data_IF_680475925560
#
_entry.id   IF_680475925560
#
_cell.length_a   1.000
_cell.length_b   1.000
_cell.length_c   1.000
_cell.angle_alpha   90.00
_cell.angle_beta   90.00
_cell.angle_gamma   90.00
#
_symmetry.space_group_name_H-M   'P 1'
#
loop_
_entity.id
_entity.type
_entity.pdbx_description
1 polymer ?
#
# COMPACT_ATOMS: atom_id res chain seq x y z
N UNK A 1 24.71 -4.45 6.14
CA UNK A 1 23.75 -4.02 5.15
C UNK A 1 22.40 -3.79 5.99
N UNK A 2 21.61 -2.14 5.55
CA UNK A 2 20.33 -2.02 5.93
C UNK A 2 19.66 -3.24 5.49
N UNK A 3 18.43 -3.63 6.31
CA UNK A 3 17.57 -4.53 5.61
C UNK A 3 16.40 -3.41 5.64
N UNK A 4 15.03 -3.77 4.64
CA UNK A 4 14.21 -2.99 4.56
C UNK A 4 13.14 -3.76 5.82
N UNK A 5 12.78 -3.09 6.64
CA UNK A 5 11.48 -3.42 7.89
C UNK A 5 10.35 -2.49 7.95
N UNK A 6 9.51 -2.81 7.66
CA UNK A 6 7.59 -2.15 8.41
C UNK A 6 8.13 -1.86 9.67
N UNK A 7 6.82 -0.81 9.67
CA UNK A 7 6.04 -0.02 10.58
C UNK A 7 5.17 -1.37 11.16
N UNK A 8 4.58 -1.16 12.10
CA UNK A 8 3.43 -1.42 12.95
C UNK A 8 2.44 -0.44 12.22
N UNK A 9 1.18 -0.79 12.33
CA UNK A 9 -0.14 -0.46 12.46
C UNK A 9 -0.51 1.11 12.90
N UNK A 10 0.29 0.96 14.45
CA UNK A 10 -0.06 1.51 15.30
C UNK A 10 0.94 3.05 15.50
N UNK A 11 1.90 2.38 14.77
CA UNK A 11 3.40 3.63 14.17
C UNK A 11 2.97 4.80 13.00
N UNK A 12 2.48 3.71 12.00
CA UNK A 12 1.98 4.51 10.65
C UNK A 12 0.73 5.91 11.27
N UNK A 13 -0.14 5.40 12.46
CA UNK A 13 -0.80 5.73 12.74
C UNK A 13 -0.81 6.89 13.50
N UNK A 14 0.22 6.50 14.39
CA UNK A 14 0.74 7.70 15.05
C UNK A 14 1.63 8.94 14.42
N UNK A 15 2.13 8.29 13.35
CA UNK A 15 2.87 9.17 12.79
C UNK A 15 2.09 9.90 11.66
N UNK A 16 1.11 9.57 11.26
CA UNK A 16 0.20 10.33 10.00
C UNK A 16 -0.41 10.99 11.31
N UNK A 17 -1.36 11.16 11.72
CA UNK A 17 -2.01 11.85 12.98
C UNK A 17 -1.15 12.89 13.66
N UNK A 18 0.05 12.99 13.98
CA UNK A 18 0.84 13.60 14.70
C UNK A 18 1.23 14.64 13.52
N UNK A 19 1.56 14.34 12.59
CA UNK A 19 2.35 14.94 11.27
C UNK A 19 1.22 15.76 10.89
N UNK A 20 0.07 15.10 10.68
CA UNK A 20 -0.77 15.90 10.25
C UNK A 20 -1.68 17.27 11.16
N UNK A 21 -1.77 16.85 12.33
CA UNK A 21 -1.68 17.79 13.12
C UNK A 21 -1.10 18.91 13.42
N UNK A 22 0.45 18.61 13.24
CA UNK A 22 1.68 19.55 13.94
C UNK A 22 2.29 20.14 12.69
N UNK A 23 1.72 20.15 11.27
CA UNK A 23 2.66 20.38 9.55
C UNK A 23 1.85 20.34 8.84
N UNK A 24 0.15 19.40 9.05
CA UNK A 24 -0.18 19.46 7.79
C UNK A 24 0.01 18.87 6.74
N UNK A 25 0.91 17.54 7.03
CA UNK A 25 1.42 16.91 6.43
C UNK A 25 1.49 15.59 6.34
N UNK A 26 1.26 14.19 5.29
CA UNK A 26 1.45 13.28 5.74
C UNK A 26 2.48 12.28 4.95
N UNK A 27 4.01 12.02 5.73
CA UNK A 27 4.81 11.27 5.36
C UNK A 27 5.65 12.57 4.52
N UNK A 28 5.36 13.54 5.07
CA UNK A 28 6.24 14.80 4.63
C UNK A 28 5.48 15.54 3.58
N UNK A 29 4.26 14.56 2.65
CA UNK A 29 3.33 14.92 1.49
C UNK A 29 2.58 16.17 1.82
N UNK A 30 2.88 17.38 1.42
CA UNK A 30 1.82 18.95 2.47
C UNK A 30 0.55 18.65 1.97
N UNK A 31 -0.40 18.40 2.40
CA UNK A 31 -2.05 18.36 2.43
C UNK A 31 -2.70 19.38 0.94
N UNK A 32 -1.97 20.87 1.17
CA UNK A 32 -2.10 21.21 0.13
C UNK A 32 -2.10 20.87 -1.85
N UNK A 33 -1.13 19.90 -1.61
CA UNK A 33 -0.61 19.42 -2.66
C UNK A 33 -1.62 17.75 -2.67
N UNK A 34 -2.52 17.49 -1.70
CA UNK A 34 -3.31 15.98 -1.99
C UNK A 34 -4.23 16.19 -3.24
N UNK A 35 -3.96 15.18 -3.73
CA UNK A 35 -4.98 15.04 -4.89
C UNK A 35 -6.59 15.16 -4.29
N UNK A 36 -7.64 15.79 -4.96
CA UNK A 36 -9.05 15.39 -3.90
C UNK A 36 -9.94 16.06 -5.43
N UNK A 37 -9.59 15.55 -6.51
CA UNK A 37 -10.54 15.54 -7.67
C UNK A 37 -10.62 16.77 -8.28
N UNK A 38 -11.33 17.03 -9.11
CA UNK A 38 -11.61 18.19 -9.37
C UNK A 38 -13.55 18.39 -9.59
N UNK A 39 -13.85 19.35 -8.84
CA UNK A 39 -15.26 19.53 -8.93
C UNK A 39 -15.78 19.52 -10.43
N UNK A 40 -17.01 18.60 -10.29
CA UNK A 40 -17.55 18.61 -11.56
C UNK A 40 -17.27 17.60 -12.68
N UNK A 41 -16.02 17.22 -12.15
CA UNK A 41 -15.41 16.12 -13.38
C UNK A 41 -15.81 14.56 -12.50
N UNK A 42 -15.43 13.46 -13.21
CA UNK A 42 -15.43 12.68 -13.16
C UNK A 42 -14.35 11.46 -13.50
N UNK A 43 -13.60 11.03 -12.77
CA UNK A 43 -12.03 10.83 -13.93
C UNK A 43 -12.25 9.09 -13.49
N UNK A 44 -13.33 8.17 -13.06
CA UNK A 44 -13.58 6.91 -12.48
C UNK A 44 -13.22 6.16 -13.63
N UNK A 45 -12.58 5.12 -13.96
CA UNK A 45 -12.84 4.27 -14.52
C UNK A 45 -13.19 2.77 -14.53
N UNK A 46 -13.41 1.37 -14.95
CA UNK A 46 -13.72 0.22 -15.05
C UNK A 46 -12.03 0.16 -15.06
N UNK A 47 -11.77 -1.17 -14.04
CA UNK A 47 -10.39 -1.78 -13.88
C UNK A 47 -10.64 -3.39 -13.32
N UNK A 48 -10.79 -4.38 -14.10
CA UNK A 48 -10.77 -5.27 -14.05
C UNK A 48 -12.39 -5.91 -13.61
N UNK A 49 -13.13 -6.43 -12.47
CA UNK A 49 -14.24 -5.96 -12.16
C UNK A 49 -14.78 -5.04 -10.84
N UNK A 50 -13.91 -3.98 -10.98
CA UNK A 50 -13.86 -2.58 -10.01
C UNK A 50 -13.98 -1.73 -10.77
N UNK A 51 -14.58 -0.17 -9.96
CA UNK A 51 -14.15 0.54 -10.37
C UNK A 51 -12.73 1.42 -9.35
N UNK A 52 -12.32 2.62 -10.68
CA UNK A 52 -11.26 2.91 -9.37
C UNK A 52 -11.25 4.82 -9.53
N UNK A 53 -10.99 5.34 -8.72
CA UNK A 53 -12.08 7.18 -8.63
C UNK A 53 -10.89 7.80 -9.98
N UNK A 54 -9.65 6.84 -10.27
CA UNK A 54 -9.07 7.83 -11.23
C UNK A 54 -8.34 6.73 -12.07
N UNK A 55 -7.65 7.14 -13.64
CA UNK A 55 -6.65 5.98 -13.85
C UNK A 55 -5.45 5.96 -14.20
N UNK A 56 -5.13 6.25 -12.96
CA UNK A 56 -3.81 6.44 -12.73
C UNK A 56 -3.30 5.37 -11.62
N UNK A 57 -1.61 5.36 -11.48
CA UNK A 57 -1.21 4.85 -10.20
C UNK A 57 -0.18 4.89 -10.46
N UNK A 58 1.19 3.47 -10.19
CA UNK A 58 2.32 3.72 -9.79
C UNK A 58 2.27 2.47 -10.57
N UNK A 59 3.05 1.78 -11.95
CA UNK A 59 3.31 0.31 -12.02
C UNK A 59 4.37 -0.48 -10.44
N UNK A 60 4.34 -2.06 -10.81
CA UNK A 60 5.11 -2.25 -9.91
C UNK A 60 6.82 -1.95 -10.08
N UNK A 61 6.59 -1.61 -8.62
CA UNK A 61 8.55 -1.16 -8.47
C UNK A 61 8.58 -1.21 -7.02
N UNK A 62 10.16 -0.24 -6.53
CA UNK A 62 10.56 -0.27 -5.16
C UNK A 62 9.49 0.66 -4.81
N UNK A 63 8.62 1.48 -5.24
CA UNK A 63 7.90 2.34 -4.31
C UNK A 63 6.30 1.60 -4.01
N UNK A 64 6.20 0.40 -4.49
CA UNK A 64 4.68 -0.06 -4.21
C UNK A 64 4.77 -1.37 -3.28
N UNK A 65 6.31 -1.29 -2.68
CA UNK A 65 6.51 -2.38 -1.97
C UNK A 65 6.30 -1.95 -0.09
N UNK A 66 5.94 -0.18 0.15
CA UNK A 66 5.93 -0.13 1.44
C UNK A 66 4.63 0.53 1.55
N UNK A 67 4.38 0.83 2.73
CA UNK A 67 3.03 1.14 3.02
C UNK A 67 3.03 3.13 3.34
N UNK A 68 3.82 3.14 3.13
CA UNK A 68 3.95 4.72 3.44
C UNK A 68 4.08 4.61 1.99
N UNK A 69 4.38 4.58 1.23
CA UNK A 69 4.73 4.53 -0.77
C UNK A 69 3.60 4.59 -1.26
N UNK A 70 2.85 3.59 -0.82
CA UNK A 70 0.66 3.02 -1.43
C UNK A 70 0.43 4.22 -1.00
N UNK A 71 0.81 4.66 0.69
CA UNK A 71 -0.59 5.80 1.25
C UNK A 71 0.13 6.94 0.14
N UNK A 72 1.07 7.40 -0.05
CA UNK A 72 1.42 8.75 -0.53
C UNK A 72 1.10 8.63 -2.36
N UNK A 73 1.19 7.54 -2.74
CA UNK A 73 0.82 7.50 -4.28
C UNK A 73 -0.68 7.67 -4.05
N UNK A 74 -1.70 7.06 -3.42
CA UNK A 74 -2.91 7.48 -2.76
C UNK A 74 -3.27 9.24 -2.86
N UNK A 75 -2.50 9.18 -1.84
CA UNK A 75 -2.61 11.08 -2.04
C UNK A 75 -1.78 12.15 -2.78
N UNK A 76 -1.18 11.51 -3.71
CA UNK A 76 -0.76 11.78 -5.25
C UNK A 76 -1.86 11.69 -6.47
N UNK A 77 -2.95 10.73 -6.06
CA UNK A 77 -4.09 10.67 -7.08
C UNK A 77 -3.83 9.14 -7.54
N UNK A 78 -3.05 8.52 -7.26
CA UNK A 78 -2.95 7.09 -7.49
C UNK A 78 -4.41 6.01 -7.15
N UNK A 79 -4.80 5.63 -8.09
CA UNK A 79 -5.76 4.41 -7.61
C UNK A 79 -5.39 3.37 -8.10
N UNK A 80 -5.15 3.08 -9.22
CA UNK A 80 -4.56 1.60 -9.34
C UNK A 80 -3.18 1.37 -9.76
N UNK A 81 -3.07 0.40 -8.49
CA UNK A 81 -1.83 0.62 -7.94
C UNK A 81 -1.34 -0.98 -8.31
N UNK A 82 -0.23 -1.41 -8.93
CA UNK A 82 0.11 -2.03 -9.01
C UNK A 82 1.03 -2.50 -7.96
N UNK A 83 1.08 -3.48 -7.04
CA UNK A 83 1.89 -3.86 -5.89
C UNK A 83 3.00 -4.54 -6.60
N UNK A 84 4.08 -4.23 -5.66
CA UNK A 84 5.83 -4.84 -5.76
C UNK A 84 5.74 -6.37 -5.96
N UNK A 85 6.42 -6.54 -7.23
CA UNK A 85 6.33 -8.04 -8.09
C UNK A 85 7.03 -8.99 -6.46
N UNK A 86 6.04 -10.11 -6.37
CA UNK A 86 6.57 -10.73 -5.40
C UNK A 86 6.72 -12.29 -5.98
N UNK A 87 8.11 -12.93 -5.48
CA UNK A 87 8.88 -13.83 -6.21
C UNK A 87 8.99 -14.93 -5.26
N UNK A 88 9.45 -16.30 -5.34
CA UNK A 88 9.62 -17.28 -4.25
C UNK A 88 10.85 -17.44 -3.83
N UNK A 89 11.74 -15.87 -4.36
CA UNK A 89 13.69 -15.93 -4.05
C UNK A 89 13.02 -15.11 -3.28
N UNK A 90 12.67 -14.96 -1.70
CA UNK A 90 12.76 -13.96 -0.74
C UNK A 90 13.48 -13.36 -0.47
N UNK A 91 15.13 -14.10 0.10
CA UNK A 91 15.88 -13.54 0.64
C UNK A 91 17.09 -13.47 -0.33
N UNK A 92 17.18 -12.25 -0.84
CA UNK A 92 18.21 -11.67 -1.52
C UNK A 92 19.11 -11.01 -0.73
N UNK A 93 20.77 -11.00 -1.56
CA UNK A 93 21.96 -10.46 -1.23
C UNK A 93 21.76 -9.36 -1.94
N UNK A 94 21.38 -7.75 -1.90
CA UNK A 94 21.42 -7.08 -3.47
C UNK A 94 23.00 -6.09 -3.16
N UNK A 95 23.73 -6.08 -4.30
CA UNK A 95 24.18 -4.42 -3.78
C UNK A 95 24.01 -3.73 -3.87
N UNK A 96 24.66 -2.61 -3.19
CA UNK A 96 23.90 -1.05 -3.16
C UNK A 96 25.25 -0.21 -3.55
N UNK A 97 24.72 1.04 -4.30
CA UNK A 97 23.71 1.12 -4.88
C UNK A 97 23.17 -0.02 -5.81
N UNK A 98 21.59 -0.14 -5.63
CA UNK A 98 21.11 -1.07 -6.26
C UNK A 98 20.12 -0.78 -8.52
N UNK A 99 20.42 0.69 -8.07
CA UNK A 99 19.77 1.07 -8.70
C UNK A 99 20.38 2.35 -9.07
N UNK A 100 20.67 2.48 -11.19
CA UNK A 100 21.70 3.89 -11.15
C UNK A 100 20.87 4.61 -12.58
N UNK A 101 20.42 6.20 -12.18
CA UNK A 101 19.68 6.39 -13.23
C UNK A 101 19.98 7.22 -13.75
N UNK A 102 21.39 7.34 -14.09
CA UNK A 102 21.98 8.60 -15.05
C UNK A 102 22.09 8.98 -16.31
N UNK A 103 21.62 7.75 -16.64
CA UNK A 103 21.00 7.85 -18.19
C UNK A 103 20.24 6.77 -18.90
N UNK A 104 20.34 5.54 -18.72
CA UNK A 104 20.28 4.25 -19.40
C UNK A 104 19.49 3.43 -18.35
N UNK A 105 20.06 3.92 -16.88
CA UNK A 105 19.33 2.94 -15.85
C UNK A 105 19.53 1.76 -15.87
N UNK A 106 20.81 1.84 -14.47
CA UNK A 106 21.02 0.29 -14.39
C UNK A 106 20.48 -0.28 -13.47
N UNK A 107 20.10 -1.72 -13.73
CA UNK A 107 19.50 -2.28 -11.92
C UNK A 107 19.87 -3.54 -11.60
N UNK A 108 20.41 -3.97 -10.41
CA UNK A 108 20.79 -4.80 -10.02
C UNK A 108 20.06 -5.81 -8.85
N UNK A 109 18.85 -5.06 -8.37
CA UNK A 109 17.68 -4.91 -7.76
C UNK A 109 16.65 -5.82 -8.34
N UNK A 110 16.60 -6.24 -7.73
CA UNK A 110 15.37 -7.82 -8.33
C UNK A 110 13.95 -7.40 -7.73
N UNK A 111 12.92 -8.59 -7.53
CA UNK A 111 11.57 -8.32 -7.86
C UNK A 111 11.27 -7.56 -6.85
N UNK A 112 11.74 -8.00 -5.37
CA UNK A 112 11.16 -7.34 -4.01
C UNK A 112 12.21 -7.77 -3.28
N UNK A 113 12.50 -6.91 -2.22
CA UNK A 113 13.39 -6.80 -1.29
C UNK A 113 12.87 -7.37 -0.06
N UNK A 114 11.21 -7.42 -0.23
CA UNK A 114 10.57 -7.98 1.22
C UNK A 114 10.43 -9.43 1.36
N UNK A 115 10.22 -9.80 2.38
CA UNK A 115 9.90 -11.39 2.58
C UNK A 115 8.51 -11.66 1.71
N UNK A 116 8.23 -12.84 1.76
CA UNK A 116 6.50 -12.97 1.43
C UNK A 116 5.55 -12.54 2.47
N UNK A 117 5.89 -12.83 3.57
CA UNK A 117 5.18 -12.65 4.80
C UNK A 117 5.35 -10.84 4.88
N UNK A 118 6.29 -10.24 4.82
CA UNK A 118 6.54 -8.95 4.90
C UNK A 118 5.60 -8.31 4.08
N UNK A 119 5.95 -7.85 2.87
CA UNK A 119 4.83 -7.67 1.27
C UNK A 119 3.52 -7.80 2.23
N UNK A 120 3.06 -9.44 2.70
CA UNK A 120 1.69 -9.31 2.99
C UNK A 120 1.12 -8.45 3.80
N UNK A 121 1.83 -8.05 5.01
CA UNK A 121 1.63 -7.17 5.87
C UNK A 121 1.92 -5.89 5.67
N UNK A 122 2.39 -5.49 4.62
CA UNK A 122 2.93 -4.50 4.01
C UNK A 122 1.77 -4.03 3.16
N UNK A 123 1.02 -4.75 1.97
CA UNK A 123 0.03 -4.51 1.67
C UNK A 123 -1.06 -4.67 2.12
N UNK A 124 -1.74 -5.66 3.22
CA UNK A 124 -2.90 -5.43 4.10
C UNK A 124 -2.56 -4.38 4.65
N UNK A 125 -1.64 -3.55 5.43
CA UNK A 125 -1.67 -2.54 6.18
C UNK A 125 -1.86 -1.39 5.98
N UNK A 126 -1.14 -1.19 4.19
CA UNK A 126 -1.66 -0.22 3.52
C UNK A 126 -3.20 -0.42 2.99
N UNK A 127 -3.90 -1.10 2.71
CA UNK A 127 -5.28 -1.11 2.28
C UNK A 127 -5.82 -0.63 4.07
N UNK A 128 -5.81 -1.19 5.15
CA UNK A 128 -6.56 -1.10 6.37
C UNK A 128 -5.78 0.24 6.79
N UNK A 129 -4.64 1.39 6.25
CA UNK A 129 -4.94 2.29 6.48
C UNK A 129 -5.04 3.12 5.91
N UNK A 130 -5.27 3.14 4.57
CA UNK A 130 -6.21 3.88 4.20
C UNK A 130 -7.62 3.87 4.11
N UNK A 131 -8.16 2.80 4.47
CA UNK A 131 -9.59 2.24 5.18
C UNK A 131 -9.54 3.12 6.50
N UNK A 132 -9.01 3.33 7.66
CA UNK A 132 -9.14 4.19 8.82
C UNK A 132 -8.71 5.84 8.09
N UNK A 133 -7.78 6.10 7.51
CA UNK A 133 -8.32 7.66 6.74
C UNK A 133 -9.73 8.06 6.10
N UNK A 134 -9.64 7.56 5.40
CA UNK A 134 -11.32 7.04 5.54
C UNK A 134 -12.44 7.26 5.91
N UNK A 135 -12.26 6.58 7.58
CA UNK A 135 -13.43 6.32 8.35
C UNK A 135 -13.06 7.98 9.06
N UNK A 136 -12.06 8.30 9.09
CA UNK A 136 -11.72 9.96 9.98
C UNK A 136 -12.16 11.08 9.47
N UNK A 137 -12.32 10.75 7.95
CA UNK A 137 -12.95 11.68 6.97
C UNK A 137 -11.75 12.52 6.93
N UNK A 138 -10.08 12.07 7.04
CA UNK A 138 -9.27 13.02 7.34
C UNK A 138 -9.03 14.21 6.32
N UNK A 139 -8.96 13.74 5.25
CA UNK A 139 -8.78 14.52 3.58
C UNK A 139 -9.89 15.50 3.36
N UNK A 140 -11.25 15.24 4.99
CA UNK A 140 -12.39 16.52 4.24
C UNK A 140 -13.30 15.99 3.04
N UNK A 141 -13.56 14.25 2.82
CA UNK A 141 -14.34 14.41 1.73
C UNK A 141 -14.76 12.75 2.18
N UNK A 142 -16.09 12.92 2.62
CA UNK A 142 -17.12 11.93 3.04
C UNK A 142 -16.58 10.70 3.44
N UNK A 143 -17.15 10.00 4.59
CA UNK A 143 -16.50 8.21 3.95
C UNK A 143 -17.62 7.92 3.43
N UNK A 144 -17.09 6.80 2.59
CA UNK A 144 -18.27 6.22 1.54
C UNK A 144 -18.20 6.74 0.43
N UNK A 145 -17.47 7.81 0.07
CA UNK A 145 -17.24 8.47 -1.16
C UNK A 145 -16.80 7.18 -2.50
N UNK A 146 -17.34 7.52 -3.23
CA UNK A 146 -15.96 7.38 -4.55
C UNK A 146 -14.70 7.76 -4.76
N UNK A 147 -14.25 8.46 -4.43
CA UNK A 147 -13.01 9.25 -3.96
C UNK A 147 -12.27 8.09 -3.51
N UNK A 148 -12.68 6.96 -2.58
CA UNK A 148 -11.71 6.16 -1.87
C UNK A 148 -11.36 5.11 -3.16
N UNK A 149 -11.84 4.75 -3.50
CA UNK A 149 -12.32 3.49 -4.94
C UNK A 149 -10.76 3.19 -5.39
N UNK A 150 -10.32 2.50 -4.90
CA UNK A 150 -8.77 2.23 -5.15
C UNK A 150 -8.25 0.60 -5.35
N UNK A 151 -7.75 0.26 -6.35
CA UNK A 151 -7.68 -1.37 -6.63
C UNK A 151 -6.06 -1.19 -6.15
N UNK A 152 -5.83 -2.32 -5.07
CA UNK A 152 -4.07 -2.93 -5.56
C UNK A 152 -4.58 -4.08 -6.70
N UNK A 153 -3.58 -3.96 -7.42
CA UNK A 153 -3.36 -4.68 -8.92
C UNK A 153 -2.27 -5.10 -8.23
N UNK A 154 -2.28 -7.27 -8.11
CA UNK A 154 -1.28 -7.93 -8.06
C UNK A 154 -0.15 -8.65 -9.06
N UNK A 155 0.93 -8.24 -8.72
CA UNK A 155 2.10 -8.62 -10.08
C UNK A 155 2.66 -10.00 -9.13
N UNK A 156 2.85 -10.81 -9.84
CA UNK A 156 3.66 -12.22 -9.47
C UNK A 156 4.14 -12.63 -10.64
N UNK A 157 5.70 -13.23 -10.69
CA UNK A 157 6.44 -13.11 -11.39
C UNK A 157 7.59 -14.35 -11.31
N UNK A 158 8.60 -14.14 -12.32
CA UNK A 158 9.63 -15.50 -12.56
C UNK A 158 9.39 -16.36 -13.44
N UNK A 159 9.08 -17.17 -12.73
CA UNK A 159 8.50 -18.70 -13.72
C UNK A 159 7.66 -19.08 -13.26
N UNK A 160 6.68 -20.44 -13.88
CA UNK A 160 5.82 -20.87 -13.77
C UNK A 160 5.80 -21.81 -12.17
N UNK A 161 7.41 -22.63 -12.96
CA UNK A 161 7.87 -22.94 -11.22
C UNK A 161 7.54 -22.83 -9.96
N UNK A 162 8.08 -21.06 -9.19
CA UNK A 162 7.86 -20.28 -8.28
C UNK A 162 6.61 -19.84 -8.46
N UNK A 163 5.46 -19.35 -9.38
CA UNK A 163 4.50 -19.16 -9.40
C UNK A 163 3.49 -20.35 -8.52
N UNK A 164 4.03 -21.69 -9.38
CA UNK A 164 2.98 -22.20 -8.97
C UNK A 164 3.38 -23.07 -7.63
N UNK A 165 4.47 -22.67 -6.65
CA UNK A 165 4.90 -22.83 -5.39
C UNK A 165 4.09 -22.61 -4.31
N UNK A 166 3.99 -23.77 -3.23
CA UNK A 166 2.83 -23.56 -2.05
C UNK A 166 2.95 -22.81 -1.33
N UNK A 167 4.30 -21.86 -1.16
CA UNK A 167 4.19 -20.32 -0.79
C UNK A 167 3.91 -19.18 -1.32
N UNK A 168 3.58 -19.07 -2.81
CA UNK A 168 3.42 -18.54 -3.21
C UNK A 168 1.92 -18.21 -3.65
N UNK A 169 2.04 -19.56 -3.70
CA UNK A 169 0.06 -19.73 -3.66
C UNK A 169 -0.83 -19.95 -2.10
N UNK A 170 0.09 -20.19 -1.47
CA UNK A 170 -0.59 -19.41 -0.09
C UNK A 170 -0.69 -17.96 0.23
N UNK A 171 0.14 -17.27 -0.60
CA UNK A 171 0.33 -15.90 -0.37
C UNK A 171 -0.78 -15.14 -1.00
N UNK A 172 -1.06 -15.84 -2.33
CA UNK A 172 -2.16 -15.43 -3.26
C UNK A 172 -3.33 -15.66 -2.81
N UNK A 173 -3.86 -16.93 -1.31
CA UNK A 173 -4.72 -17.09 -1.09
C UNK A 173 -5.39 -16.07 0.23
N UNK A 174 -3.76 -16.28 0.11
CA UNK A 174 -3.90 -14.74 1.73
C UNK A 174 -4.74 -13.63 1.34
N UNK A 175 -4.31 -13.05 0.04
CA UNK A 175 -4.27 -12.19 -0.64
C UNK A 175 -6.02 -12.21 -0.82
N UNK A 176 -6.29 -12.62 -1.05
CA UNK A 176 -8.12 -13.01 -1.64
C UNK A 176 -8.95 -12.87 -0.67
N UNK A 177 -8.24 -13.36 0.28
CA UNK A 177 -8.85 -12.84 1.55
C UNK A 177 -8.51 -12.74 3.03
N UNK A 178 -7.89 -11.41 3.47
CA UNK A 178 -6.96 -10.82 4.45
C UNK A 178 -7.73 -10.75 5.20
N UNK A 179 -8.68 -11.14 5.94
CA UNK A 179 -9.94 -10.89 7.00
C UNK A 179 -8.98 -11.45 8.13
N UNK A 180 -8.12 -12.46 8.46
CA UNK A 180 -7.48 -12.64 10.14
C UNK A 180 -6.37 -11.40 10.01
N UNK A 181 -5.47 -11.34 8.79
CA UNK A 181 -4.91 -10.52 9.22
C UNK A 181 -5.09 -9.25 9.35
N UNK A 182 -6.07 -8.62 9.07
CA UNK A 182 -7.13 -7.28 9.09
C UNK A 182 -6.99 -7.24 10.62
N UNK A 183 -7.84 -8.18 11.00
CA UNK A 183 -8.44 -8.57 12.62
C UNK A 183 -7.16 -8.41 13.74
N UNK A 184 -6.25 -9.49 13.23
CA UNK A 184 -4.92 -9.43 14.19
C UNK A 184 -4.51 -8.08 14.01
N UNK A 185 -4.25 -7.00 12.82
CA UNK A 185 -3.74 -5.66 12.87
C UNK A 185 -4.40 -4.46 13.51
N UNK A 186 -5.61 -4.73 13.50
CA UNK A 186 -6.66 -3.95 14.26
C UNK A 186 -7.05 -4.02 16.19
N UNK A 187 -6.48 -5.54 16.19
CA UNK A 187 -6.63 -5.70 17.25
C UNK A 187 -5.46 -5.57 18.12
N UNK A 188 -4.35 -5.49 17.26
CA UNK A 188 -2.90 -5.11 17.82
C UNK A 188 -2.58 -3.40 18.20
N UNK A 189 -3.97 -2.54 17.87
CA UNK A 189 -3.76 -1.31 17.79
C UNK A 189 -3.66 -0.78 19.59
N UNK A 190 -2.78 0.69 19.56
CA UNK A 190 -2.77 0.65 21.31
C UNK A 190 -3.80 1.64 21.79
N UNK A 191 -4.34 1.76 23.50
CA UNK A 191 -5.54 2.16 23.37
C UNK A 191 -5.93 3.10 22.85
N UNK A 192 -5.30 4.52 22.67
CA UNK A 192 -5.85 5.49 21.70
C UNK A 192 -6.26 5.52 20.68
N UNK A 193 -6.27 4.17 20.10
CA UNK A 193 -7.13 3.93 18.78
C UNK A 193 -7.87 2.85 18.85
N UNK A 194 -8.53 2.55 20.22
CA UNK A 194 -9.34 1.29 20.53
C UNK A 194 -10.78 1.72 19.87
N UNK A 195 -11.26 2.37 19.35
CA UNK A 195 -12.17 3.04 18.30
C UNK A 195 -12.33 2.27 16.53
N UNK A 196 -10.78 1.86 16.07
CA UNK A 196 -10.51 1.45 15.37
C UNK A 196 -10.83 -0.19 15.63
N UNK A 197 -10.19 -0.68 16.53
CA UNK A 197 -10.54 -2.44 16.38
C UNK A 197 -11.63 -2.71 16.20
N UNK A 198 -12.62 -2.60 15.77
CA UNK A 198 -13.87 -2.58 15.62
C UNK A 198 -14.53 -2.51 13.86
N UNK A 199 -13.26 -1.79 13.49
CA UNK A 199 -13.28 -1.25 12.32
C UNK A 199 -13.40 -2.11 11.11
N UNK A 200 -15.06 -2.17 10.18
CA UNK A 200 -15.05 -2.98 9.22
C UNK A 200 -14.08 -2.50 8.09
N UNK A 201 -13.38 -3.72 7.68
CA UNK A 201 -12.64 -3.52 6.45
C UNK A 201 -12.71 -4.49 5.10
N UNK A 202 -13.52 -4.12 4.14
CA UNK A 202 -13.56 -4.97 3.19
C UNK A 202 -12.17 -6.14 3.14
N UNK A 203 -12.02 -7.20 3.52
CA UNK A 203 -10.50 -8.04 3.05
C UNK A 203 -10.26 -8.41 2.25
#
# INVERSE_FOLDING_TARGET
MAELHGLDLGAHLEAVLAEYRSRQTIYGYPRRKFYLGFPGFDFSVPFHNKIAATPLGPASGPHTQMVQNIVLSFLGGGRIMELKTIQILDQLNIPRPCIDVRNVGFNVEWSQELRLEDSYREYVMAWVLLKIIEEMELLGIPKGDPFYNTVFDISVGYDLKGISSSQVHQWLENMKDASAAIDQMLESLPPKFAQYKKLSVNP
#
